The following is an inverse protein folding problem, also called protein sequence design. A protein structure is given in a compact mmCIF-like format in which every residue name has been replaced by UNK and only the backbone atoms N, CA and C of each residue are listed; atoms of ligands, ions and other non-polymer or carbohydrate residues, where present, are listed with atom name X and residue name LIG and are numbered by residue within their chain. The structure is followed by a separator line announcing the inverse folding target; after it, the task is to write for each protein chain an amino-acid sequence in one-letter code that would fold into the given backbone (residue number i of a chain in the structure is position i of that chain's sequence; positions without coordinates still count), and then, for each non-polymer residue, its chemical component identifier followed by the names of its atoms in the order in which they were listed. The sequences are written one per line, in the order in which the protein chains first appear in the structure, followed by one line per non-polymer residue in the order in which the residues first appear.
data_IF_129786155688
#
_entry.id   IF_129786155688
#
_cell.length_a   1.000
_cell.length_b   1.000
_cell.length_c   1.000
_cell.angle_alpha   90.00
_cell.angle_beta   90.00
_cell.angle_gamma   90.00
#
_symmetry.space_group_name_H-M   'P 1'
#
loop_
_entity.id
_entity.type
_entity.pdbx_description
1 polymer ?
#
# COMPACT_ATOMS: atom_id res chain seq x y z
N UNK A 1 -8.26 -19.83 -1.52
CA UNK A 1 -8.52 -20.35 -2.69
C UNK A 1 -9.25 -20.53 -3.54
N UNK A 2 -10.54 -19.69 -3.22
CA UNK A 2 -11.43 -19.71 -3.86
C UNK A 2 -11.03 -18.82 -4.70
N UNK A 3 -10.16 -17.61 -4.58
CA UNK A 3 -10.14 -16.39 -5.37
C UNK A 3 -8.49 -17.08 -6.50
N UNK A 4 -7.98 -17.86 -5.96
CA UNK A 4 -7.02 -18.17 -7.31
C UNK A 4 -7.83 -19.42 -7.96
N UNK A 5 -8.84 -19.90 -7.44
CA UNK A 5 -9.68 -21.31 -8.62
C UNK A 5 -10.34 -20.36 -9.41
N UNK A 6 -10.46 -19.14 -9.13
CA UNK A 6 -11.36 -18.03 -9.45
C UNK A 6 -10.19 -17.74 -10.98
N UNK A 7 -8.77 -17.68 -10.86
CA UNK A 7 -7.86 -17.39 -12.05
C UNK A 7 -7.11 -16.62 -11.24
N UNK A 8 -7.45 -16.00 -10.43
CA UNK A 8 -6.41 -14.53 -9.86
C UNK A 8 -4.82 -14.91 -9.99
N UNK A 9 -3.98 -14.43 -10.59
CA UNK A 9 -2.46 -14.04 -10.68
C UNK A 9 -1.77 -13.77 -9.11
N UNK A 10 -2.35 -13.42 -8.53
CA UNK A 10 -2.22 -12.31 -7.44
C UNK A 10 -3.07 -12.23 -6.15
N UNK A 11 -2.64 -13.02 -4.88
CA UNK A 11 -3.32 -12.77 -4.24
C UNK A 11 -3.46 -11.28 -2.90
N UNK A 12 -4.30 -10.26 -2.91
CA UNK A 12 -4.36 -9.18 -2.14
C UNK A 12 -4.58 -10.25 -0.52
N UNK A 13 -3.99 -9.52 0.60
CA UNK A 13 -4.21 -9.75 1.85
C UNK A 13 -3.74 -8.42 2.76
N UNK A 14 -4.64 -8.48 3.64
CA UNK A 14 -4.21 -7.82 4.76
C UNK A 14 -2.95 -7.91 5.82
N UNK A 15 -1.70 -7.24 5.92
CA UNK A 15 -0.61 -7.86 6.42
C UNK A 15 -0.47 -7.07 7.64
N UNK A 16 -1.20 -6.66 8.79
CA UNK A 16 -0.55 -5.75 9.93
C UNK A 16 -1.08 -6.60 11.06
N UNK A 17 -0.42 -5.88 12.32
CA UNK A 17 -0.78 -6.34 13.50
C UNK A 17 -1.79 -6.13 14.21
N UNK A 18 -2.65 -6.92 13.53
CA UNK A 18 -3.99 -7.31 13.71
C UNK A 18 -4.58 -8.84 14.21
N UNK A 19 -5.51 -9.24 14.88
CA UNK A 19 -5.90 -10.06 15.17
C UNK A 19 -7.04 -10.19 14.28
N UNK A 20 -6.97 -11.87 13.67
CA UNK A 20 -8.30 -12.34 12.93
C UNK A 20 -9.05 -12.81 14.17
N UNK A 21 -10.15 -13.56 13.67
CA UNK A 21 -11.62 -14.02 14.11
C UNK A 21 -10.71 -14.85 14.98
N UNK A 22 -9.87 -16.13 14.42
CA UNK A 22 -9.65 -17.48 14.60
C UNK A 22 -8.16 -17.36 15.37
N UNK A 23 -8.12 -15.99 16.53
CA UNK A 23 -7.22 -15.65 17.15
C UNK A 23 -5.69 -15.53 16.37
N UNK A 24 -5.20 -16.00 15.34
CA UNK A 24 -3.77 -15.60 14.72
C UNK A 24 -3.77 -13.87 14.13
N UNK A 25 -2.34 -13.79 14.00
CA UNK A 25 -2.24 -12.91 13.37
C UNK A 25 -2.65 -12.70 11.80
N UNK A 26 -2.84 -11.46 11.43
CA UNK A 26 -3.26 -11.04 9.83
C UNK A 26 -1.89 -11.71 8.92
N UNK A 27 -0.92 -11.51 9.18
CA UNK A 27 0.25 -11.93 8.43
C UNK A 27 0.48 -13.27 8.28
N UNK A 28 -0.11 -13.79 9.31
CA UNK A 28 0.17 -15.51 9.12
C UNK A 28 -0.89 -16.28 8.01
N UNK A 29 -1.65 -15.32 7.51
CA UNK A 29 -2.63 -15.50 6.01
C UNK A 29 -1.44 -15.65 5.11
N UNK A 30 -0.13 -14.59 5.20
CA UNK A 30 0.47 -15.09 4.19
C UNK A 30 1.45 -16.39 4.02
N UNK A 31 1.89 -16.73 5.26
CA UNK A 31 2.33 -18.27 5.27
C UNK A 31 1.27 -19.80 4.69
N UNK A 32 0.10 -19.10 5.62
CA UNK A 32 -1.20 -20.31 5.03
C UNK A 32 -1.16 -20.25 3.42
N UNK A 33 -1.30 -19.37 3.38
CA UNK A 33 -1.51 -19.45 1.32
C UNK A 33 0.05 -20.17 1.04
N UNK A 34 0.86 -19.59 1.43
CA UNK A 34 2.14 -20.34 0.60
C UNK A 34 2.58 -21.63 0.97
N UNK A 35 1.68 -22.21 2.38
CA UNK A 35 1.72 -24.12 2.36
C UNK A 35 0.78 -24.42 1.60
N UNK A 36 -0.11 -23.97 0.99
CA UNK A 36 -1.28 -24.62 0.43
C UNK A 36 -1.18 -24.26 -1.12
N UNK A 37 -0.83 -22.86 -1.84
CA UNK A 37 -0.36 -22.84 -3.20
C UNK A 37 1.07 -22.42 -3.45
N UNK A 38 2.12 -23.10 -3.40
CA UNK A 38 3.66 -22.45 -3.43
C UNK A 38 3.52 -21.31 -4.07
N UNK A 39 2.87 -21.26 -5.36
CA UNK A 39 3.03 -20.19 -6.82
C UNK A 39 2.38 -19.34 -6.99
N UNK A 40 1.43 -19.39 -5.95
CA UNK A 40 0.43 -17.98 -5.56
C UNK A 40 1.40 -16.63 -5.15
N UNK A 41 1.29 -15.40 -6.12
CA UNK A 41 2.02 -13.90 -5.99
C UNK A 41 1.04 -13.56 -4.84
N UNK A 42 1.74 -12.77 -3.71
CA UNK A 42 0.63 -12.44 -2.54
C UNK A 42 1.09 -11.01 -2.79
N UNK A 43 0.50 -10.46 -2.21
CA UNK A 43 0.17 -8.81 -2.03
C UNK A 43 -0.48 -8.15 -0.82
N UNK A 44 0.66 -8.18 -0.01
CA UNK A 44 0.66 -7.72 1.13
C UNK A 44 0.15 -6.13 1.51
N UNK A 45 -1.62 -5.67 2.10
CA UNK A 45 -1.96 -4.52 2.40
C UNK A 45 -1.35 -4.38 3.61
N UNK A 46 -0.07 -3.23 4.08
CA UNK A 46 0.49 -2.85 5.24
C UNK A 46 0.41 -1.65 6.01
N UNK A 47 0.57 -1.24 7.32
CA UNK A 47 0.49 -0.14 7.70
C UNK A 47 1.53 0.43 8.04
N UNK A 48 2.79 0.13 8.36
CA UNK A 48 3.70 -0.03 8.73
C UNK A 48 5.05 -0.22 8.14
N UNK A 49 6.47 0.13 7.93
CA UNK A 49 7.07 -0.34 7.85
C UNK A 49 7.53 -1.43 8.42
N UNK A 50 7.13 -2.04 9.75
CA UNK A 50 7.68 -3.26 10.42
C UNK A 50 6.57 -4.20 10.05
N UNK A 51 5.47 -4.26 9.78
CA UNK A 51 4.56 -4.71 9.25
C UNK A 51 4.83 -5.62 7.82
N UNK A 52 5.34 -4.30 7.22
CA UNK A 52 6.09 -4.63 5.36
C UNK A 52 7.08 -5.74 6.11
N UNK A 53 8.07 -5.38 6.81
CA UNK A 53 9.15 -6.51 6.84
C UNK A 53 8.68 -7.86 7.44
N UNK A 54 7.59 -8.04 7.84
CA UNK A 54 7.02 -9.20 8.64
C UNK A 54 6.65 -9.81 7.10
N UNK A 55 5.51 -9.11 6.72
CA UNK A 55 4.99 -9.64 5.66
C UNK A 55 5.73 -10.25 4.00
N UNK A 56 7.10 -9.48 4.36
CA UNK A 56 8.35 -9.67 3.32
C UNK A 56 8.95 -11.13 3.67
N UNK A 57 9.19 -11.51 4.90
CA UNK A 57 10.19 -12.20 5.61
C UNK A 57 8.95 -13.76 5.77
N UNK A 58 7.58 -13.49 5.74
CA UNK A 58 6.86 -14.55 5.64
C UNK A 58 6.50 -15.29 3.95
N UNK A 59 7.06 -14.26 3.21
CA UNK A 59 7.21 -14.44 1.86
C UNK A 59 6.10 -13.92 0.76
N UNK A 60 5.80 -12.56 1.47
CA UNK A 60 4.72 -11.71 0.21
C UNK A 60 5.74 -11.13 -0.90
N UNK A 61 5.40 -11.27 -1.95
CA UNK A 61 5.93 -10.41 -3.22
C UNK A 61 6.07 -9.45 -3.49
N UNK A 62 4.91 -8.80 -3.10
CA UNK A 62 4.69 -7.12 -2.84
C UNK A 62 3.93 -6.76 -1.93
N UNK A 63 4.70 -5.80 -1.30
CA UNK A 63 4.06 -4.80 0.18
C UNK A 63 3.74 -3.42 0.02
N UNK A 64 2.44 -2.82 -0.14
CA UNK A 64 1.58 -1.38 0.34
C UNK A 64 1.27 -0.69 1.14
N UNK A 65 1.47 0.02 1.47
CA UNK A 65 0.78 1.15 2.53
C UNK A 65 -0.32 1.21 2.38
N UNK A 66 -1.40 0.39 1.68
CA UNK A 66 -2.72 0.87 1.56
C UNK A 66 -3.69 1.20 2.76
N UNK A 67 -3.05 0.35 3.92
CA UNK A 67 -3.73 0.59 5.36
C UNK A 67 -3.17 1.83 6.42
N UNK A 68 -2.29 2.54 5.80
CA UNK A 68 -1.55 3.65 6.29
C UNK A 68 -2.47 4.97 6.85
N UNK A 69 -2.89 4.99 7.89
CA UNK A 69 -3.58 5.86 8.81
C UNK A 69 -4.98 4.99 8.83
N UNK A 70 -5.46 3.89 8.51
CA UNK A 70 -6.67 3.07 8.75
C UNK A 70 -6.59 2.16 10.40
N UNK A 71 -5.36 1.93 10.50
CA UNK A 71 -4.71 1.19 11.94
C UNK A 71 -4.29 1.87 12.94
N UNK A 72 -4.60 1.71 13.92
CA UNK A 72 -3.73 2.50 15.28
C UNK A 72 -2.44 2.64 14.95
N UNK A 73 -1.71 1.38 14.74
CA UNK A 73 -0.24 1.55 14.54
C UNK A 73 0.41 2.32 12.84
N UNK A 74 -0.58 2.15 12.29
CA UNK A 74 -0.52 3.65 11.31
C UNK A 74 -1.35 4.72 11.42
N UNK A 75 -1.35 4.86 12.53
CA UNK A 75 -2.29 6.13 12.51
C UNK A 75 -1.12 7.44 12.37
N UNK A 76 -0.97 8.53 11.69
CA UNK A 76 -0.43 9.72 11.49
C UNK A 76 -0.46 10.23 12.25
N UNK A 77 0.69 10.92 13.12
CA UNK A 77 0.90 11.80 14.02
C UNK A 77 0.42 13.11 12.74
N UNK A 78 -0.37 14.04 13.10
CA UNK A 78 -1.13 14.78 12.37
C UNK A 78 -0.45 16.06 11.28
N UNK A 79 0.68 15.55 10.62
CA UNK A 79 0.91 16.06 9.71
C UNK A 79 0.27 16.52 8.52
N UNK A 80 -0.44 17.33 8.42
CA UNK A 80 -2.17 17.58 7.78
C UNK A 80 -1.40 17.39 6.01
N UNK A 81 -0.81 16.95 5.52
CA UNK A 81 -0.17 16.57 4.16
C UNK A 81 -1.49 15.81 3.72
N UNK A 82 -2.90 16.58 3.09
CA UNK A 82 -4.35 16.13 2.80
C UNK A 82 -3.93 15.42 1.82
N UNK A 83 -2.85 15.82 0.66
CA UNK A 83 -3.07 15.37 -0.32
C UNK A 83 -1.93 14.76 -1.24
N UNK A 84 -1.29 14.70 -0.37
CA UNK A 84 -0.09 13.28 -0.95
C UNK A 84 0.64 12.16 -0.26
N UNK A 85 1.53 11.26 -0.38
CA UNK A 85 1.31 10.10 -0.12
C UNK A 85 2.94 10.47 1.24
N UNK A 86 3.00 9.49 1.83
CA UNK A 86 3.68 9.15 2.72
C UNK A 86 4.80 8.86 2.51
N UNK A 87 5.49 10.09 1.96
CA UNK A 87 6.86 9.60 1.28
C UNK A 87 8.01 9.47 2.45
N UNK A 88 7.93 9.79 3.76
CA UNK A 88 8.81 8.96 4.92
C UNK A 88 8.31 7.49 5.14
N UNK A 89 7.07 6.98 5.03
CA UNK A 89 6.48 5.57 5.44
C UNK A 89 7.43 4.99 4.07
N UNK A 90 7.08 5.30 2.64
CA UNK A 90 7.62 4.61 1.33
C UNK A 90 9.12 4.67 1.76
N UNK A 91 9.72 5.27 1.97
CA UNK A 91 11.12 5.31 2.52
C UNK A 91 11.86 3.75 3.26
N UNK A 92 10.84 4.02 4.18
CA UNK A 92 11.28 3.12 5.56
C UNK A 92 10.87 1.86 5.39
N UNK A 93 9.53 1.59 4.15
CA UNK A 93 9.10 0.27 4.00
C UNK A 93 10.14 -0.19 2.83
N UNK A 94 10.56 0.57 1.89
CA UNK A 94 11.86 0.22 0.80
C UNK A 94 13.23 -0.10 1.59
N UNK A 95 13.34 0.55 2.50
CA UNK A 95 14.46 0.06 3.31
C UNK A 95 14.22 -1.13 4.14
N UNK A 96 13.30 -1.35 4.60
CA UNK A 96 12.91 -2.56 5.62
C UNK A 96 12.64 -4.00 4.89
N UNK A 97 12.46 -3.55 3.59
CA UNK A 97 12.43 -5.37 2.63
C UNK A 97 13.26 -5.72 2.27
N UNK A 98 14.88 -4.51 2.37
CA UNK A 98 15.70 -4.40 1.15
C UNK A 98 16.38 -6.22 1.29
N UNK A 99 16.32 -6.75 0.42
CA UNK A 99 17.62 -8.06 0.64
C UNK A 99 16.24 -9.34 0.83
N UNK A 100 14.81 -9.18 1.38
CA UNK A 100 13.81 -9.95 1.15
C UNK A 100 13.43 -11.01 -0.62
N UNK A 101 13.66 -9.73 -0.88
CA UNK A 101 13.00 -9.79 -2.29
C UNK A 101 11.70 -9.96 -2.89
N UNK A 102 10.87 -8.57 -1.78
CA UNK A 102 9.63 -8.27 -1.53
C UNK A 102 9.55 -6.60 -2.43
N UNK A 103 8.42 -6.92 -3.30
CA UNK A 103 8.55 -5.21 -3.86
C UNK A 103 7.54 -4.73 -3.55
N UNK A 104 8.06 -2.87 -3.39
CA UNK A 104 7.31 -2.20 -2.73
C UNK A 104 6.41 -1.73 -3.71
N UNK A 105 5.08 -1.49 -3.73
CA UNK A 105 4.32 -0.93 -4.39
C UNK A 105 3.47 0.30 -3.48
N UNK A 106 3.80 1.86 -4.29
CA UNK A 106 3.35 3.10 -3.87
C UNK A 106 1.75 2.84 -3.83
N UNK A 107 0.67 3.13 -2.85
CA UNK A 107 -0.63 3.15 -3.08
C UNK A 107 -1.08 3.83 -1.76
N UNK A 108 -1.76 4.79 -2.10
CA UNK A 108 -2.55 5.93 -1.14
C UNK A 108 -2.39 7.14 -1.69
N UNK A 109 -2.78 8.71 -1.95
CA UNK A 109 -2.65 9.70 -2.27
C UNK A 109 -1.97 9.70 -3.48
N UNK A 110 -1.64 9.34 -4.27
CA UNK A 110 -0.64 9.47 -5.66
C UNK A 110 -1.80 9.62 -6.50
N UNK A 111 -1.38 11.74 -6.95
CA UNK A 111 -2.60 12.45 -6.96
C UNK A 111 -2.42 12.93 -8.47
N UNK A 112 -1.18 13.21 -9.01
CA UNK A 112 -0.68 13.39 -10.22
C UNK A 112 0.60 12.48 -10.47
N UNK A 113 0.54 12.53 -12.24
CA UNK A 113 1.70 11.48 -12.90
C UNK A 113 3.37 12.14 -11.93
N UNK A 114 3.96 13.38 -11.63
CA UNK A 114 4.71 13.45 -10.95
C UNK A 114 4.88 13.04 -9.59
N UNK A 115 3.78 12.83 -9.24
CA UNK A 115 3.92 12.18 -7.59
C UNK A 115 4.08 10.75 -8.19
N UNK A 116 3.86 10.41 -8.79
CA UNK A 116 3.81 8.31 -9.32
C UNK A 116 5.50 8.80 -9.66
N UNK A 117 6.03 9.22 -10.32
CA UNK A 117 7.60 9.27 -11.15
C UNK A 117 8.42 10.17 -9.85
N UNK A 118 7.79 10.49 -8.70
CA UNK A 118 8.70 10.42 -8.03
C UNK A 118 8.79 9.11 -6.67
N UNK A 119 7.71 8.83 -6.37
CA UNK A 119 7.48 7.45 -5.66
C UNK A 119 8.25 6.78 -6.24
N UNK A 120 8.36 6.12 -7.67
CA UNK A 120 9.40 5.17 -8.36
C UNK A 120 10.79 5.74 -8.26
N UNK A 121 11.43 6.98 -7.91
CA UNK A 121 12.67 6.87 -7.41
C UNK A 121 12.94 7.13 -6.38
N UNK A 122 12.07 6.67 -5.55
CA UNK A 122 12.04 6.63 -3.93
C UNK A 122 12.34 5.07 -3.83
N UNK A 123 12.33 4.13 -4.81
CA UNK A 123 12.38 2.61 -4.61
C UNK A 123 11.21 1.68 -5.01
N UNK A 124 9.96 2.94 -5.06
CA UNK A 124 8.70 2.09 -5.24
C UNK A 124 8.95 1.11 -6.55
N UNK A 125 8.73 0.38 -6.83
CA UNK A 125 8.54 -0.59 -8.21
C UNK A 125 7.03 -1.00 -8.83
N UNK A 126 6.24 -0.29 -8.48
CA UNK A 126 4.90 0.32 -9.09
C UNK A 126 4.24 1.57 -7.98
N UNK A 127 3.18 1.59 -8.79
CA UNK A 127 2.09 2.82 -8.30
C UNK A 127 0.88 2.68 -8.54
N UNK A 128 -0.24 2.51 -7.41
CA UNK A 128 -1.70 2.51 -7.51
C UNK A 128 -2.05 4.14 -7.62
N UNK A 129 -3.06 4.01 -8.84
CA UNK A 129 -3.74 5.29 -8.66
C UNK A 129 -5.14 4.97 -9.02
N UNK A 130 -5.89 5.56 -7.66
CA UNK A 130 -7.33 5.00 -7.33
C UNK A 130 -7.97 7.24 -7.41
N UNK A 131 -8.17 7.33 -6.70
CA UNK A 131 -8.93 8.07 -6.66
C UNK A 131 -8.97 9.52 -7.74
N UNK A 132 -7.71 9.91 -7.94
CA UNK A 132 -7.04 10.54 -9.10
C UNK A 132 -7.80 10.47 -10.93
N UNK A 133 -7.89 8.63 -11.13
CA UNK A 133 -8.40 8.35 -12.14
C UNK A 133 -10.06 8.12 -12.22
N UNK A 134 -10.37 7.21 -11.05
CA UNK A 134 -11.96 6.62 -10.76
C UNK A 134 -12.70 8.24 -10.05
N UNK A 135 -12.08 9.21 -9.51
CA UNK A 135 -13.48 10.35 -9.18
C UNK A 135 -12.92 11.28 -10.14
N UNK A 136 -13.52 11.72 -10.95
CA UNK A 136 -13.40 12.83 -11.74
C UNK A 136 -13.68 14.36 -11.33
N UNK A 137 -14.42 14.27 -10.47
CA UNK A 137 -15.10 15.25 -9.63
C UNK A 137 -14.24 15.55 -8.58
N UNK A 138 -13.54 14.71 -7.60
CA UNK A 138 -12.44 15.55 -6.97
C UNK A 138 -11.44 15.99 -7.57
N UNK A 139 -10.83 15.28 -8.70
CA UNK A 139 -10.41 16.23 -9.50
C UNK A 139 -10.47 17.38 -10.46
N UNK A 140 -11.83 17.65 -10.69
CA UNK A 140 -12.37 19.00 -11.01
C UNK A 140 -12.67 19.97 -9.84
N UNK A 141 -12.69 19.51 -8.31
CA UNK A 141 -12.55 20.24 -7.55
C UNK A 141 -11.19 20.57 -7.37
N UNK A 142 -10.21 20.01 -7.42
CA UNK A 142 -8.80 20.94 -7.49
C UNK A 142 -8.58 21.58 -8.11
N UNK A 143 -8.74 21.76 -9.85
CA UNK A 143 -8.80 22.92 -10.67
C UNK A 143 -9.08 23.82 -10.03
N UNK A 144 -10.64 23.97 -9.73
CA UNK A 144 -11.32 25.07 -9.25
C UNK A 144 -11.03 25.42 -8.11
N UNK A 145 -10.67 25.25 -7.48
CA UNK A 145 -9.98 25.55 -6.19
C UNK A 145 -8.87 26.31 -6.16
N UNK A 146 -7.74 25.52 -7.30
CA UNK A 146 -6.37 26.04 -7.98
C UNK A 146 -6.93 27.68 -8.15
N UNK A 147 -7.68 27.65 -9.32
CA UNK A 147 -8.41 28.57 -10.39
C UNK A 147 -9.00 29.78 -9.31
N UNK A 148 -9.72 29.72 -8.65
CA UNK A 148 -10.28 30.36 -7.57
C UNK A 148 -9.61 31.89 -7.05
N UNK A 149 -8.20 30.89 -6.56
CA UNK A 149 -7.20 31.77 -6.03
C UNK A 149 -6.70 33.13 -6.84
N UNK A 150 -7.05 33.04 -8.31
CA UNK A 150 -6.78 34.34 -8.82
C UNK A 150 -8.28 35.58 -8.95
N UNK A 151 -8.84 35.04 -8.11
CA UNK A 151 -10.45 35.96 -9.01
C UNK A 151 -10.50 37.04 -7.18
N UNK A 152 -9.69 36.38 -6.41
CA UNK A 152 -9.81 37.46 -4.90
C UNK A 152 -9.23 38.59 -5.18
#
# INVERSE_FOLDING_TARGET
KAVWEAGAEIIAVQATHHYRDDGKLAYETIREIKENIPEALIFADVSTAEDARIAAEMGADFVAPTLAGYTKAGAFDKLEIKDAPDYILLRDIVDAVKGTGARVIMEGKVATPEIAVQCLYMGAYAVVVGNAITRPHITAKRFARALNRFHD
#
